data_IF_800812083265
#
_entry.id   IF_800812083265
#
_cell.length_a   1.000
_cell.length_b   1.000
_cell.length_c   1.000
_cell.angle_alpha   90.00
_cell.angle_beta   90.00
_cell.angle_gamma   90.00
#
_symmetry.space_group_name_H-M   'P 1'
#
loop_
_entity.id
_entity.type
_entity.pdbx_description
1 polymer ?
#
# COMPACT_ATOMS: atom_id res chain seq x y z
N UNK A 1 18.25 1.48 52.01
CA UNK A 1 19.27 1.22 50.55
C UNK A 1 19.44 2.58 50.03
N UNK A 2 20.44 2.79 49.59
CA UNK A 2 21.13 4.30 48.82
C UNK A 2 20.03 4.89 47.94
N UNK A 3 19.94 6.24 47.54
CA UNK A 3 18.76 7.01 47.23
C UNK A 3 19.18 6.73 46.02
N UNK A 4 20.59 6.80 45.20
CA UNK A 4 20.84 6.20 44.14
C UNK A 4 20.42 4.83 43.42
N UNK A 5 20.43 3.75 43.98
CA UNK A 5 19.88 2.67 43.48
C UNK A 5 18.39 2.43 43.53
N UNK A 6 17.23 3.18 43.86
CA UNK A 6 16.11 2.99 43.64
C UNK A 6 16.14 4.31 42.16
N UNK A 7 16.52 5.44 42.33
CA UNK A 7 16.90 5.74 41.17
C UNK A 7 17.27 5.32 39.98
N UNK A 8 18.36 4.52 39.85
CA UNK A 8 18.99 3.86 38.63
C UNK A 8 17.75 2.57 38.27
N UNK A 9 17.11 1.56 39.57
CA UNK A 9 16.04 0.81 39.17
C UNK A 9 14.71 1.72 38.05
N UNK A 10 14.55 3.06 38.71
CA UNK A 10 13.37 3.03 38.20
C UNK A 10 13.13 3.63 36.58
N UNK A 11 15.08 4.18 36.11
CA UNK A 11 14.89 4.03 34.96
C UNK A 11 15.37 3.42 34.12
N UNK A 12 16.11 2.11 34.57
CA UNK A 12 16.45 1.17 33.88
C UNK A 12 14.89 0.31 33.59
N UNK A 13 14.16 0.57 34.65
CA UNK A 13 12.36 0.04 34.49
C UNK A 13 11.66 0.65 33.14
N UNK A 14 11.84 1.95 33.14
CA UNK A 14 11.01 3.03 32.13
C UNK A 14 12.07 2.53 30.71
N UNK A 15 13.39 2.78 31.08
CA UNK A 15 13.77 2.48 28.98
C UNK A 15 13.40 0.97 28.75
N UNK A 16 13.35 -0.23 29.83
CA UNK A 16 12.79 -1.36 29.12
C UNK A 16 11.49 -1.35 28.73
N UNK A 17 10.67 -0.67 29.39
CA UNK A 17 9.42 -0.42 29.26
C UNK A 17 9.05 -0.17 27.51
N UNK A 18 9.78 1.31 27.43
CA UNK A 18 9.66 2.46 26.40
C UNK A 18 9.74 0.91 25.30
N UNK A 19 11.34 0.63 25.59
CA UNK A 19 11.88 -0.59 24.24
C UNK A 19 11.23 -1.20 23.76
N UNK A 20 10.02 -2.41 24.77
CA UNK A 20 9.41 -3.48 24.65
C UNK A 20 8.35 -2.85 23.71
N UNK A 21 7.65 -1.55 24.74
CA UNK A 21 6.85 -0.52 23.22
C UNK A 21 6.94 -0.37 21.86
N UNK A 22 8.35 -0.14 21.91
CA UNK A 22 9.37 0.20 20.38
C UNK A 22 9.15 -1.10 19.74
N UNK A 23 9.69 -2.03 20.23
CA UNK A 23 9.66 -3.73 19.81
C UNK A 23 7.97 -4.06 19.24
N UNK A 24 7.36 -3.85 19.97
CA UNK A 24 5.70 -4.01 19.65
C UNK A 24 5.30 -3.63 18.53
N UNK A 25 5.67 -1.96 18.55
CA UNK A 25 4.98 -1.04 17.43
C UNK A 25 5.17 -1.13 16.48
N UNK A 26 6.85 -1.62 16.27
CA UNK A 26 8.00 -2.19 15.18
C UNK A 26 7.08 -3.81 14.58
N UNK A 27 6.75 -4.39 15.14
CA UNK A 27 6.43 -5.69 14.50
C UNK A 27 5.03 -5.44 14.01
N UNK A 28 4.46 -4.43 15.02
CA UNK A 28 2.57 -4.23 14.19
C UNK A 28 2.74 -3.35 12.67
N UNK A 29 3.72 -2.33 13.31
CA UNK A 29 3.88 -1.45 11.69
C UNK A 29 4.03 -2.56 10.33
N UNK A 30 5.43 -3.65 10.56
CA UNK A 30 5.83 -4.46 9.72
C UNK A 30 4.42 -5.36 9.34
N UNK A 31 3.57 -5.45 10.44
CA UNK A 31 1.97 -6.25 10.05
C UNK A 31 1.22 -5.77 9.14
N UNK A 32 1.04 -4.46 9.51
CA UNK A 32 -0.02 -3.68 9.13
C UNK A 32 0.15 -3.02 7.84
N UNK A 33 1.22 -2.80 7.80
CA UNK A 33 2.50 -2.47 6.01
C UNK A 33 2.03 -3.69 4.97
N UNK A 34 2.58 -4.82 5.55
CA UNK A 34 2.03 -6.02 4.72
C UNK A 34 1.16 -6.55 4.19
N UNK A 35 -0.22 -6.20 5.37
CA UNK A 35 -1.78 -6.28 5.39
C UNK A 35 -2.32 -5.28 3.64
N UNK A 36 -1.62 -4.14 4.61
CA UNK A 36 -2.38 -3.23 3.71
C UNK A 36 -1.50 -3.38 1.95
N UNK A 37 -0.49 -3.77 1.74
CA UNK A 37 -0.08 -4.31 0.36
C UNK A 37 -0.50 -4.70 -0.07
N UNK A 38 -1.16 -6.24 0.42
CA UNK A 38 -1.81 -7.38 -0.10
C UNK A 38 -2.95 -7.35 -0.04
N UNK A 39 -3.62 -6.61 0.49
CA UNK A 39 -4.99 -5.83 0.17
C UNK A 39 -5.16 -4.61 -1.00
N UNK A 40 -4.32 -3.70 -1.25
CA UNK A 40 -4.01 -3.12 -2.37
C UNK A 40 -4.11 -3.92 -3.63
N UNK A 41 -3.14 -4.71 -3.84
CA UNK A 41 -2.82 -5.86 -4.89
C UNK A 41 -3.96 -6.66 -5.06
N UNK A 42 -5.06 -7.34 -4.19
CA UNK A 42 -5.88 -8.10 -4.66
C UNK A 42 -6.61 -7.06 -5.25
N UNK A 43 -7.49 -5.84 -4.76
CA UNK A 43 -8.04 -4.85 -5.05
C UNK A 43 -7.86 -4.52 -6.64
N UNK A 44 -6.20 -4.77 -6.80
CA UNK A 44 -6.10 -4.22 -8.16
C UNK A 44 -6.38 -5.02 -9.17
N UNK A 45 -5.87 -6.45 -8.10
CA UNK A 45 -6.23 -7.58 -9.35
C UNK A 45 -7.80 -8.10 -9.74
N UNK A 46 -8.79 -7.76 -8.63
CA UNK A 46 -10.24 -7.56 -8.77
C UNK A 46 -10.57 -6.95 -10.15
N UNK A 47 -9.95 -5.48 -10.19
CA UNK A 47 -10.25 -4.56 -10.76
C UNK A 47 -9.54 -4.69 -12.07
N UNK A 48 -8.62 -5.42 -12.39
CA UNK A 48 -8.35 -5.92 -13.93
C UNK A 48 -8.73 -6.73 -14.46
N UNK A 49 -9.26 -7.79 -13.30
CA UNK A 49 -10.42 -8.73 -13.97
C UNK A 49 -11.85 -8.17 -14.18
N UNK A 50 -12.29 -7.22 -13.59
CA UNK A 50 -13.72 -6.68 -14.24
C UNK A 50 -13.49 -5.51 -15.48
N UNK A 51 -11.56 -5.28 -15.66
CA UNK A 51 -12.17 -4.27 -17.42
C UNK A 51 -11.49 -5.21 -18.21
N UNK A 52 -10.97 -6.72 -18.08
CA UNK A 52 -11.07 -7.44 -18.65
C UNK A 52 -12.22 -8.56 -19.11
N UNK A 53 -13.32 -8.35 -18.15
CA UNK A 53 -14.32 -9.05 -18.05
C UNK A 53 -15.41 -8.05 -18.83
N UNK A 54 -15.37 -6.46 -19.08
CA UNK A 54 -16.17 -5.79 -19.54
C UNK A 54 -15.76 -5.46 -20.92
N UNK A 55 -14.42 -5.82 -21.45
CA UNK A 55 -13.33 -6.51 -22.54
C UNK A 55 -14.68 -6.89 -23.77
N UNK A 56 -14.49 -8.31 -22.56
CA UNK A 56 -15.19 -9.61 -23.15
C UNK A 56 -16.57 -9.08 -23.71
N UNK A 57 -17.37 -8.00 -22.64
CA UNK A 57 -18.68 -8.25 -23.08
C UNK A 57 -19.13 -7.47 -24.65
N UNK A 58 -17.88 -5.55 -24.31
CA UNK A 58 -17.96 -4.96 -25.00
C UNK A 58 -17.49 -5.66 -26.82
N UNK A 59 -17.08 -6.71 -27.06
CA UNK A 59 -16.12 -7.20 -27.89
C UNK A 59 -17.89 -8.12 -28.41
N UNK A 60 -18.33 -9.15 -27.43
CA UNK A 60 -19.55 -9.91 -28.17
C UNK A 60 -20.84 -8.79 -28.48
N UNK A 61 -20.77 -8.00 -27.61
CA UNK A 61 -21.57 -6.78 -28.58
C UNK A 61 -21.64 -6.29 -29.51
N UNK A 62 -20.25 -6.38 -30.10
CA UNK A 62 -20.42 -5.57 -31.72
C UNK A 62 -20.18 -3.78 -31.18
N UNK A 63 -19.68 -3.63 -30.33
CA UNK A 63 -19.66 -2.26 -29.59
C UNK A 63 -18.95 -1.14 -30.93
N UNK A 64 -19.31 -0.05 -30.98
CA UNK A 64 -18.60 0.67 -32.20
C UNK A 64 -17.73 1.31 -31.31
N UNK A 65 -17.65 1.74 -30.26
CA UNK A 65 -16.70 2.75 -29.54
C UNK A 65 -16.25 1.77 -28.34
N UNK A 66 -15.64 0.87 -28.08
CA UNK A 66 -15.04 0.54 -27.40
C UNK A 66 -14.75 0.69 -25.57
N UNK A 67 -13.59 1.43 -26.37
CA UNK A 67 -12.43 2.01 -25.63
C UNK A 67 -13.25 3.09 -25.00
N UNK A 68 -14.16 3.74 -25.27
CA UNK A 68 -15.02 5.21 -24.71
C UNK A 68 -15.89 4.35 -23.75
N UNK A 69 -16.57 3.61 -24.01
CA UNK A 69 -17.85 3.00 -23.06
C UNK A 69 -16.70 2.26 -21.66
N UNK A 70 -15.09 2.11 -22.19
CA UNK A 70 -14.50 1.47 -21.04
C UNK A 70 -14.01 2.49 -20.09
N UNK A 71 -13.73 3.30 -20.57
CA UNK A 71 -13.07 4.35 -20.16
C UNK A 71 -13.99 5.41 -19.01
N UNK A 72 -15.57 5.53 -19.58
CA UNK A 72 -16.56 5.95 -18.56
C UNK A 72 -16.83 4.72 -17.49
N UNK A 73 -16.90 3.78 -17.86
CA UNK A 73 -16.90 2.57 -16.89
C UNK A 73 -16.17 2.88 -15.69
N UNK A 74 -14.54 3.15 -15.83
CA UNK A 74 -13.54 2.75 -15.18
C UNK A 74 -12.62 4.09 -15.07
N UNK A 75 -13.73 5.55 -15.58
CA UNK A 75 -13.12 6.83 -15.09
C UNK A 75 -12.31 7.33 -14.18
N UNK A 76 -12.52 6.17 -12.84
CA UNK A 76 -11.86 6.83 -11.09
C UNK A 76 -10.44 5.80 -11.48
N UNK A 77 -10.74 4.98 -12.42
CA UNK A 77 -9.46 3.83 -12.17
C UNK A 77 -8.60 4.48 -13.45
N UNK A 78 -7.36 4.54 -12.92
CA UNK A 78 -6.05 4.52 -13.61
C UNK A 78 -5.79 3.51 -14.54
N UNK A 79 -5.78 2.97 -15.65
CA UNK A 79 -5.10 1.63 -16.20
C UNK A 79 -4.75 1.52 -18.06
N UNK A 80 -3.98 0.29 -18.00
CA UNK A 80 -3.20 0.81 -19.55
C UNK A 80 -3.59 -0.29 -20.14
N UNK A 81 -3.98 -0.46 -21.65
CA UNK A 81 -4.14 -1.27 -21.92
C UNK A 81 -2.86 -1.73 -23.36
N UNK A 82 -2.40 -2.89 -23.38
CA UNK A 82 -1.12 -3.44 -24.27
C UNK A 82 -1.67 -4.52 -24.62
N UNK A 83 -0.83 -4.45 -26.15
CA UNK A 83 -1.00 -5.33 -26.75
C UNK A 83 -0.04 -6.86 -26.54
N UNK A 84 0.18 -7.78 -27.70
CA UNK A 84 0.69 -8.80 -27.32
C UNK A 84 2.39 -8.21 -27.31
N UNK A 85 3.08 -7.14 -27.90
CA UNK A 85 4.25 -6.86 -28.36
C UNK A 85 4.80 -5.58 -27.34
N UNK A 86 3.45 -4.94 -26.55
CA UNK A 86 3.87 -4.44 -24.91
C UNK A 86 3.33 -3.10 -25.56
N UNK A 87 2.77 -2.83 -27.09
CA UNK A 87 2.54 -1.64 -26.89
C UNK A 87 1.42 -0.91 -26.68
N UNK A 88 0.68 0.33 -25.91
CA UNK A 88 -0.26 0.95 -25.31
C UNK A 88 -1.05 1.23 -26.73
N UNK A 89 -2.42 0.41 -26.03
CA UNK A 89 -3.33 0.26 -26.96
C UNK A 89 -4.27 1.61 -26.11
N UNK A 90 -4.43 1.84 -25.35
CA UNK A 90 -5.52 2.85 -24.18
C UNK A 90 -4.54 2.70 -23.32
N UNK A 91 -4.36 4.80 -22.17
CA UNK A 91 -4.19 4.58 -21.39
C UNK A 91 -5.19 5.70 -21.03
N UNK A 92 -5.37 5.88 -19.90
CA UNK A 92 -6.14 6.86 -19.26
C UNK A 92 -5.11 7.39 -18.04
N UNK A 93 -3.84 6.96 -18.18
CA UNK A 93 -2.78 7.81 -17.45
C UNK A 93 -2.25 8.53 -18.29
N UNK A 94 -1.71 10.21 -18.21
CA UNK A 94 -1.89 10.53 -18.94
C UNK A 94 -0.05 10.69 -19.30
N UNK A 95 0.56 10.37 -18.65
CA UNK A 95 2.36 10.90 -18.85
C UNK A 95 3.15 9.34 -18.82
N UNK A 96 2.10 8.33 -18.50
CA UNK A 96 2.71 7.14 -18.52
C UNK A 96 3.23 6.03 -19.50
N UNK A 97 3.06 6.70 -20.82
CA UNK A 97 3.50 5.94 -21.94
C UNK A 97 4.70 5.40 -22.29
N UNK A 98 5.75 6.28 -21.85
CA UNK A 98 6.85 6.39 -22.16
C UNK A 98 8.07 4.80 -21.82
N UNK A 99 8.06 4.26 -20.86
CA UNK A 99 8.87 3.60 -19.94
C UNK A 99 9.27 2.05 -20.15
N UNK A 100 7.99 1.36 -20.27
CA UNK A 100 7.82 0.24 -20.16
C UNK A 100 8.54 -0.68 -21.00
N UNK A 101 10.11 -0.53 -21.07
CA UNK A 101 11.13 -1.79 -21.45
C UNK A 101 10.42 -2.80 -21.04
N UNK A 102 10.61 -3.93 -21.47
CA UNK A 102 10.01 -5.40 -21.75
C UNK A 102 10.75 -5.87 -20.41
N UNK A 103 11.78 -5.57 -19.72
CA UNK A 103 12.58 -6.31 -18.71
C UNK A 103 12.78 -6.54 -17.60
N UNK A 104 11.73 -5.33 -17.40
CA UNK A 104 11.63 -4.71 -15.92
C UNK A 104 10.51 -5.62 -15.08
N UNK A 105 9.69 -5.98 -15.89
CA UNK A 105 7.96 -6.71 -15.22
C UNK A 105 8.45 -8.31 -15.08
N UNK A 106 8.90 -8.92 -13.78
CA UNK A 106 9.20 -10.13 -13.61
C UNK A 106 8.12 -10.63 -12.49
N UNK A 107 7.33 -9.88 -12.07
CA UNK A 107 6.00 -9.97 -10.89
C UNK A 107 4.95 -9.06 -11.26
N UNK A 108 3.74 -9.70 -11.31
CA UNK A 108 2.40 -9.44 -11.39
C UNK A 108 2.03 -8.15 -10.86
N UNK A 109 2.72 -7.85 -9.78
CA UNK A 109 2.76 -6.58 -8.66
C UNK A 109 4.07 -5.76 -8.54
N UNK A 110 4.44 -5.08 -8.67
CA UNK A 110 5.89 -3.86 -9.16
C UNK A 110 5.42 -2.68 -8.40
N UNK A 111 6.64 -2.15 -8.49
CA UNK A 111 6.65 -0.40 -7.90
C UNK A 111 7.76 0.25 -8.73
N UNK A 112 6.87 1.42 -9.08
CA UNK A 112 8.17 2.02 -10.22
C UNK A 112 7.45 3.87 -9.33
N UNK A 113 8.62 4.30 -9.28
CA UNK A 113 8.09 5.85 -8.74
C UNK A 113 7.32 6.48 -7.88
N UNK A 114 7.14 5.39 -6.66
CA UNK A 114 6.34 5.33 -5.69
C UNK A 114 4.92 5.07 -6.17
N UNK A 115 4.09 4.79 -7.44
CA UNK A 115 2.88 3.75 -7.67
C UNK A 115 3.44 2.53 -7.65
N UNK A 116 2.09 1.58 -7.64
CA UNK A 116 2.08 0.69 -7.34
C UNK A 116 1.47 0.48 -8.47
N UNK A 117 1.80 -0.80 -9.25
CA UNK A 117 1.20 -1.26 -10.68
C UNK A 117 0.92 -2.64 -10.15
N UNK A 118 0.07 -3.36 -11.20
CA UNK A 118 -0.65 -4.69 -10.97
C UNK A 118 -0.97 -5.18 -12.49
N UNK A 119 0.02 -6.15 -13.28
CA UNK A 119 0.00 -6.07 -14.53
C UNK A 119 -1.05 -8.27 -14.73
N UNK A 120 -1.99 -8.17 -15.72
CA UNK A 120 -2.33 -9.30 -16.08
C UNK A 120 -1.34 -9.86 -17.17
N UNK A 121 -1.35 -11.17 -17.07
CA UNK A 121 -0.57 -11.73 -17.75
C UNK A 121 -1.18 -12.50 -19.28
N UNK A 122 -2.13 -12.43 -19.25
CA UNK A 122 -2.92 -12.39 -20.49
C UNK A 122 -4.82 -11.99 -20.46
N UNK A 123 -4.90 -11.41 -21.29
CA UNK A 123 -6.39 -11.44 -21.58
C UNK A 123 -7.05 -12.65 -22.66
N UNK A 124 -8.33 -12.46 -22.34
CA UNK A 124 -8.50 -13.34 -23.51
C UNK A 124 -8.85 -12.65 -24.91
N UNK A 125 -8.57 -13.09 -26.00
CA UNK A 125 -8.22 -13.08 -27.10
C UNK A 125 -9.48 -11.85 -27.70
N UNK A 126 -9.48 -10.32 -27.86
CA UNK A 126 -10.10 -9.70 -28.23
C UNK A 126 -9.92 -8.72 -29.48
N UNK A 127 -11.30 -8.45 -30.42
CA UNK A 127 -11.10 -7.67 -31.62
C UNK A 127 -10.27 -6.40 -31.54
N UNK A 128 -10.21 -5.73 -30.39
CA UNK A 128 -8.91 -4.82 -30.06
C UNK A 128 -7.58 -4.95 -29.88
N UNK A 129 -7.50 -6.38 -30.04
CA UNK A 129 -5.92 -6.74 -29.64
C UNK A 129 -5.19 -6.72 -28.20
N UNK A 130 -6.10 -6.46 -27.35
CA UNK A 130 -5.75 -6.34 -25.75
C UNK A 130 -5.09 -7.59 -25.39
N UNK A 131 -3.79 -7.54 -25.62
CA UNK A 131 -3.32 -9.31 -24.26
C UNK A 131 -3.12 -8.73 -22.93
N UNK A 132 -2.67 -7.39 -22.54
CA UNK A 132 -2.33 -7.18 -21.22
C UNK A 132 -2.96 -5.67 -20.56
N UNK A 133 -3.74 -5.97 -19.08
CA UNK A 133 -3.82 -4.82 -18.11
C UNK A 133 -3.23 -4.40 -17.32
N UNK A 134 -2.67 -3.25 -17.19
CA UNK A 134 -2.17 -2.23 -16.36
C UNK A 134 -3.35 -1.86 -15.42
N UNK A 135 -2.93 -1.66 -14.55
CA UNK A 135 -3.86 -0.97 -13.33
C UNK A 135 -2.89 -0.14 -12.69
N UNK A 136 -3.20 1.20 -12.29
CA UNK A 136 -1.79 2.23 -11.53
C UNK A 136 -2.35 2.45 -10.49
N UNK A 137 -1.73 2.12 -9.31
CA UNK A 137 -2.25 2.79 -7.72
C UNK A 137 -2.06 3.89 -7.74
N UNK A 138 -1.92 5.07 -7.75
CA UNK A 138 -1.57 6.73 -7.62
C UNK A 138 -1.17 6.07 -6.06
N UNK A 139 0.17 6.99 -5.86
CA UNK A 139 0.66 7.20 -4.20
C UNK A 139 0.40 6.23 -3.38
N UNK A 140 0.50 5.31 -3.63
CA UNK A 140 0.78 3.91 -2.53
C UNK A 140 0.97 4.44 -1.34
N UNK A 141 2.07 5.44 -0.99
CA UNK A 141 2.67 5.64 0.32
C UNK A 141 1.38 6.26 1.01
N UNK A 142 0.60 7.40 0.40
CA UNK A 142 -0.28 8.13 1.04
C UNK A 142 -1.48 7.10 1.64
N UNK A 143 -1.59 5.84 1.19
CA UNK A 143 -1.87 4.94 2.50
C UNK A 143 -1.53 4.70 3.65
N UNK A 144 -0.37 4.39 3.46
CA UNK A 144 0.69 4.40 4.89
C UNK A 144 0.52 5.71 5.64
N UNK A 145 0.18 7.25 5.26
CA UNK A 145 0.58 8.07 6.26
C UNK A 145 -1.13 8.05 7.54
N UNK A 146 -1.69 7.37 7.56
CA UNK A 146 -2.30 7.48 8.77
C UNK A 146 -2.16 6.68 9.56
N UNK A 147 -1.56 5.48 8.94
CA UNK A 147 -0.56 4.21 10.25
C UNK A 147 0.46 4.94 11.27
N UNK A 148 1.40 5.75 10.09
CA UNK A 148 2.31 6.49 10.96
C UNK A 148 2.58 7.43 11.72
N UNK A 149 0.76 7.86 11.52
CA UNK A 149 0.59 8.87 12.85
C UNK A 149 -0.25 8.11 13.66
N UNK A 150 -0.94 6.91 13.55
CA UNK A 150 -1.35 6.43 14.40
C UNK A 150 0.43 5.54 15.63
N UNK A 151 0.64 4.88 14.69
CA UNK A 151 1.90 4.62 15.39
C UNK A 151 2.51 5.62 16.17
N UNK A 152 2.97 6.84 15.95
CA UNK A 152 3.47 8.25 16.51
C UNK A 152 2.56 8.31 17.80
N UNK A 153 1.06 8.51 17.69
CA UNK A 153 0.69 8.93 18.68
C UNK A 153 0.53 7.61 19.58
N UNK A 154 0.23 6.70 19.32
CA UNK A 154 0.39 5.14 20.73
C UNK A 154 1.99 5.37 21.24
N UNK A 155 3.12 5.32 20.01
CA UNK A 155 4.28 5.69 21.27
C UNK A 155 4.54 6.99 21.80
N UNK A 156 4.17 8.15 21.43
CA UNK A 156 3.65 9.33 22.56
C UNK A 156 3.23 9.34 23.40
N UNK A 157 1.77 8.72 23.84
CA UNK A 157 0.93 8.22 24.64
C UNK A 157 1.49 7.30 25.40
N UNK A 158 2.27 6.28 24.98
CA UNK A 158 2.50 5.43 26.23
C UNK A 158 4.49 6.07 26.85
N UNK A 159 5.02 6.62 26.21
CA UNK A 159 6.25 7.64 26.98
C UNK A 159 5.58 8.00 27.34
N UNK A 160 4.13 8.96 27.78
CA UNK A 160 3.88 9.96 28.67
C UNK A 160 3.29 8.93 29.92
N UNK A 161 2.36 7.90 29.73
CA UNK A 161 2.09 7.06 30.92
C UNK A 161 3.55 6.64 31.64
N UNK A 162 4.32 5.86 31.07
CA UNK A 162 5.50 5.86 31.51
C UNK A 162 6.32 6.51 32.84
N UNK A 163 6.38 8.01 31.65
CA UNK A 163 6.59 8.97 32.72
C UNK A 163 5.80 9.26 33.92
N UNK A 164 4.45 9.15 33.77
CA UNK A 164 4.03 9.33 34.57
C UNK A 164 3.99 8.47 35.83
N UNK A 165 4.25 6.91 35.56
CA UNK A 165 4.09 5.97 36.44
C UNK A 165 5.58 6.23 36.97
N UNK A 166 6.25 6.54 36.57
CA UNK A 166 8.02 6.32 36.77
C UNK A 166 8.03 7.63 37.97
N UNK A 167 6.95 8.90 37.90
CA UNK A 167 6.80 9.99 38.68
C UNK A 167 6.21 9.68 40.04
N UNK A 168 5.04 9.03 39.63
CA UNK A 168 4.16 8.40 40.55
C UNK A 168 4.66 7.33 41.75
N UNK A 169 5.46 6.57 41.08
CA UNK A 169 6.75 5.70 41.91
C UNK A 169 7.86 6.56 42.99
N UNK A 170 7.90 7.12 42.38
CA UNK A 170 9.11 8.08 42.82
C UNK A 170 8.62 8.95 43.84
N UNK A 171 7.49 9.46 43.77
CA UNK A 171 6.87 10.21 45.10
C UNK A 171 6.49 9.51 46.12
N UNK A 172 6.33 8.30 45.75
CA UNK A 172 5.65 7.20 46.83
C UNK A 172 6.97 7.07 47.78
N UNK A 173 8.09 6.30 47.18
CA UNK A 173 8.81 5.75 47.67
C UNK A 173 9.96 7.20 48.32
N UNK A 174 9.69 8.28 48.44
CA UNK A 174 10.14 9.33 48.62
C UNK A 174 9.77 9.94 50.04
N UNK A 175 8.57 9.87 50.32
CA UNK A 175 7.78 9.29 51.75
C UNK A 175 7.97 8.42 52.36
#
# INVERSE_FOLDING_TARGET
MPYSFKKRFLIIYALSTLLLVGVLLALFFFYAKNNLLENTQIRMQYTADAIAKSLLELDNASSLEPLKILEERFKNTPFVLLDEDNKVKFSNIGAFVASFKNDAIKTPYFMLKKQGFYLTDSTPTNRLGVSKIIIAEEEIQKNFIPLYQMIGYVFLGASLFVALIARWLYKIQSN
#
